data_IF_578270097445
#
_entry.id   IF_578270097445
#
_cell.length_a   1.000
_cell.length_b   1.000
_cell.length_c   1.000
_cell.angle_alpha   90.00
_cell.angle_beta   90.00
_cell.angle_gamma   90.00
#
_symmetry.space_group_name_H-M   'P 1'
#
loop_
_entity.id
_entity.type
_entity.pdbx_description
1 polymer ?
#
# COMPACT_ATOMS: atom_id res chain seq x y z
N UNK A 1 8.78 -4.66 9.65
CA UNK A 1 8.91 -3.93 10.40
C UNK A 1 9.13 -2.34 10.27
N UNK A 2 8.00 -1.75 9.83
CA UNK A 2 8.26 -0.22 9.90
C UNK A 2 8.96 0.39 10.97
N UNK A 3 9.89 0.90 10.97
CA UNK A 3 10.87 2.24 11.68
C UNK A 3 10.21 3.20 11.30
N UNK A 4 9.06 3.56 12.63
CA UNK A 4 8.63 4.78 12.29
C UNK A 4 9.58 5.73 13.31
N UNK A 5 10.88 6.12 12.62
CA UNK A 5 11.83 6.84 13.00
C UNK A 5 11.34 8.26 12.39
N UNK A 6 9.99 8.40 12.66
CA UNK A 6 9.67 10.13 12.04
C UNK A 6 8.75 10.49 12.83
N UNK A 7 9.14 11.22 14.41
CA UNK A 7 8.93 11.71 15.46
C UNK A 7 7.05 12.79 15.67
N UNK A 8 6.44 12.65 14.46
CA UNK A 8 5.70 13.67 13.93
C UNK A 8 4.50 13.54 14.02
N UNK A 9 3.77 12.29 13.91
CA UNK A 9 2.30 12.07 14.20
C UNK A 9 2.04 10.74 15.36
N UNK A 10 2.47 11.62 16.69
CA UNK A 10 2.16 11.07 17.63
C UNK A 10 0.39 11.06 17.99
N UNK A 11 -0.46 10.53 18.62
CA UNK A 11 -2.03 10.81 18.81
C UNK A 11 -1.73 11.43 20.42
N UNK A 12 -0.48 12.11 21.13
CA UNK A 12 0.02 12.45 22.07
C UNK A 12 -0.19 14.17 21.82
N UNK A 13 0.88 14.22 20.24
CA UNK A 13 1.08 15.60 19.85
C UNK A 13 -0.08 16.25 19.56
N UNK A 14 -1.33 15.85 18.91
CA UNK A 14 -2.33 16.33 18.61
C UNK A 14 -2.76 17.08 19.82
N UNK A 15 -3.08 18.21 19.25
CA UNK A 15 -3.75 19.60 20.07
C UNK A 15 -5.21 19.46 18.98
N UNK A 16 -6.39 20.30 19.75
CA UNK A 16 -7.47 20.94 19.29
C UNK A 16 -7.56 21.43 18.50
N UNK A 17 -6.69 22.47 17.81
CA UNK A 17 -6.12 23.66 16.60
C UNK A 17 -5.41 22.59 15.47
N UNK A 18 -4.97 21.86 15.85
CA UNK A 18 -3.97 21.05 15.31
C UNK A 18 -4.72 20.87 13.57
N UNK A 19 -3.74 21.30 12.40
CA UNK A 19 -4.44 21.00 11.34
C UNK A 19 -3.37 20.94 10.16
N UNK A 20 -3.64 20.16 8.97
CA UNK A 20 -2.54 19.66 8.14
C UNK A 20 -2.60 20.89 6.99
N UNK A 21 -0.70 20.97 7.19
CA UNK A 21 -1.05 21.87 5.60
C UNK A 21 -1.55 21.43 4.31
N UNK A 22 -1.40 22.26 3.35
CA UNK A 22 -1.74 21.88 1.90
C UNK A 22 -1.17 20.93 1.50
N UNK A 23 0.01 20.54 1.48
CA UNK A 23 1.51 19.48 1.20
C UNK A 23 0.93 18.38 2.12
N UNK A 24 0.67 18.30 3.25
CA UNK A 24 0.36 17.36 3.98
C UNK A 24 -1.10 16.63 4.02
N UNK A 25 -1.71 17.78 3.34
CA UNK A 25 -3.66 16.79 2.93
C UNK A 25 -3.38 16.55 1.78
N UNK A 26 -2.55 16.68 1.25
CA UNK A 26 -2.30 16.13 -0.26
C UNK A 26 -1.75 14.79 -0.42
N UNK A 27 -0.73 14.86 0.26
CA UNK A 27 0.18 12.90 0.60
C UNK A 27 -0.59 12.21 1.63
N UNK A 28 -1.24 12.85 2.58
CA UNK A 28 -2.13 12.22 2.99
C UNK A 28 -3.31 11.48 2.23
N UNK A 29 -4.17 12.49 1.67
CA UNK A 29 -5.15 11.91 0.78
C UNK A 29 -5.16 10.95 -0.25
N UNK A 30 -3.83 11.17 -1.13
CA UNK A 30 -3.09 10.27 -2.11
C UNK A 30 -3.31 8.97 -0.94
N UNK A 31 -2.72 9.07 0.32
CA UNK A 31 -2.12 7.72 0.62
C UNK A 31 -3.09 7.16 1.14
N UNK A 32 -3.97 7.47 1.78
CA UNK A 32 -5.71 7.15 2.25
C UNK A 32 -6.73 6.39 1.01
N UNK A 33 -6.38 7.35 0.18
CA UNK A 33 -7.17 6.68 -1.11
C UNK A 33 -7.43 5.32 -1.41
N UNK A 34 -8.28 4.99 -1.92
CA UNK A 34 -9.02 3.68 -2.16
C UNK A 34 -8.60 2.45 -1.00
N UNK A 35 -8.46 2.58 0.13
CA UNK A 35 -8.34 2.17 1.57
C UNK A 35 -9.31 1.64 2.15
N UNK A 36 -10.16 0.70 3.05
CA UNK A 36 -11.24 0.44 3.29
C UNK A 36 -11.25 0.60 4.91
N UNK A 37 -12.08 1.56 5.36
CA UNK A 37 -11.90 2.01 6.74
C UNK A 37 -12.62 1.72 7.29
N UNK A 38 -13.18 0.88 8.73
CA UNK A 38 -14.26 0.59 9.60
C UNK A 38 -14.64 1.63 10.40
N UNK A 39 -15.94 2.24 10.25
CA UNK A 39 -16.55 3.33 11.56
C UNK A 39 -16.61 2.71 12.77
N UNK A 40 -16.11 3.15 13.79
CA UNK A 40 -16.47 2.93 15.34
C UNK A 40 -17.16 3.63 16.46
N UNK A 41 -18.01 5.12 15.53
CA UNK A 41 -18.45 5.85 16.78
C UNK A 41 -20.03 5.30 17.00
N UNK A 42 -20.31 4.20 16.44
CA UNK A 42 -21.81 2.88 17.21
C UNK A 42 -21.16 1.86 17.84
N UNK A 43 -21.82 1.59 18.97
CA UNK A 43 -21.55 0.48 19.72
C UNK A 43 -22.73 -0.70 19.11
N UNK A 44 -21.80 -1.54 18.58
CA UNK A 44 -22.04 -3.18 17.75
C UNK A 44 -22.57 -2.67 16.46
N UNK A 45 -22.18 -1.76 15.69
CA UNK A 45 -22.56 -1.48 14.53
C UNK A 45 -21.28 -1.50 13.53
N UNK A 46 -21.15 -2.99 13.11
CA UNK A 46 -19.80 -2.43 12.45
C UNK A 46 -19.95 -2.02 10.64
N UNK A 47 -19.26 -1.27 10.34
CA UNK A 47 -19.59 -0.38 8.93
C UNK A 47 -18.48 -0.57 7.99
N UNK A 48 -17.87 -0.72 7.14
CA UNK A 48 -17.04 -0.93 6.29
C UNK A 48 -17.01 -0.15 5.04
N UNK A 49 -16.03 1.04 4.60
CA UNK A 49 -16.47 1.63 3.50
C UNK A 49 -15.08 2.05 2.82
N UNK A 50 -14.90 2.19 1.52
CA UNK A 50 -13.75 2.46 0.62
C UNK A 50 -13.51 3.94 0.53
N UNK A 51 -12.62 4.33 0.86
CA UNK A 51 -12.24 6.12 1.23
C UNK A 51 -11.97 6.04 -0.60
N UNK A 52 -12.86 7.34 -0.78
CA UNK A 52 -12.52 8.12 -1.78
C UNK A 52 -11.54 9.28 -1.90
N UNK A 53 -11.76 10.21 -1.30
CA UNK A 53 -11.11 11.47 -1.06
C UNK A 53 -11.02 11.83 0.22
N UNK A 54 -10.48 12.88 0.63
CA UNK A 54 -10.60 13.57 1.54
C UNK A 54 -11.17 14.79 1.56
N UNK A 55 -12.24 15.48 2.65
CA UNK A 55 -12.58 16.55 2.25
C UNK A 55 -12.28 17.56 3.34
N UNK A 56 -13.13 19.06 3.52
CA UNK A 56 -12.74 19.67 4.42
C UNK A 56 -12.69 19.62 5.93
N UNK A 57 -12.32 20.24 6.46
CA UNK A 57 -12.13 19.84 8.05
C UNK A 57 -13.67 19.29 8.52
N UNK A 58 -13.93 18.83 9.74
CA UNK A 58 -15.20 18.90 10.43
C UNK A 58 -15.69 19.77 10.85
N UNK A 59 -14.99 20.77 11.26
CA UNK A 59 -15.72 21.99 11.68
C UNK A 59 -16.32 23.09 10.57
N UNK A 60 -15.68 22.80 9.54
CA UNK A 60 -15.68 23.62 8.05
C UNK A 60 -16.83 23.09 7.16
N UNK A 61 -17.00 21.65 7.21
CA UNK A 61 -17.73 20.98 6.55
C UNK A 61 -19.51 20.80 6.78
N UNK A 62 -20.12 21.40 5.87
CA UNK A 62 -21.32 21.41 6.14
C UNK A 62 -22.22 20.42 5.69
N UNK A 63 -23.02 19.99 5.50
CA UNK A 63 -24.04 19.11 5.01
C UNK A 63 -25.47 19.40 5.95
N UNK A 64 -26.70 18.97 5.52
CA UNK A 64 -27.91 19.06 5.55
C UNK A 64 -28.72 17.82 6.34
N UNK A 65 -28.94 17.90 7.57
CA UNK A 65 -29.36 16.98 8.55
C UNK A 65 -30.49 16.52 7.97
N UNK A 66 -30.57 14.99 8.17
CA UNK A 66 -32.21 14.39 7.84
C UNK A 66 -32.08 13.84 9.60
N UNK A 67 -33.39 14.11 9.55
CA UNK A 67 -34.07 14.10 10.83
C UNK A 67 -34.44 12.18 11.01
N UNK A 68 -34.36 11.54 10.43
CA UNK A 68 -34.99 10.10 10.20
C UNK A 68 -33.47 9.17 11.02
N UNK A 69 -33.76 8.19 11.43
CA UNK A 69 -32.69 7.48 12.14
C UNK A 69 -32.31 6.58 11.51
N UNK A 70 -31.98 6.65 9.95
CA UNK A 70 -31.57 5.30 9.23
C UNK A 70 -31.80 5.79 8.00
N UNK A 71 -30.43 6.76 7.90
CA UNK A 71 -29.56 6.76 6.26
C UNK A 71 -28.44 8.09 6.25
N UNK A 72 -27.27 7.66 6.92
CA UNK A 72 -26.24 8.23 6.12
C UNK A 72 -26.18 7.05 4.83
N UNK A 73 -27.06 7.09 4.06
CA UNK A 73 -27.44 6.34 3.12
C UNK A 73 -28.25 6.43 2.03
N UNK A 74 -29.13 7.24 2.28
CA UNK A 74 -30.24 7.57 0.26
C UNK A 74 -30.43 8.62 0.89
N UNK A 75 -30.40 9.49 -0.18
CA UNK A 75 -31.22 10.55 -0.89
C UNK A 75 -31.04 10.81 -2.39
N UNK A 76 -32.22 10.79 -2.82
CA UNK A 76 -32.50 10.86 -4.54
C UNK A 76 -31.79 11.50 -4.92
N UNK A 77 -31.30 10.82 -6.21
CA UNK A 77 -30.42 11.68 -7.36
C UNK A 77 -31.73 12.52 -8.32
N UNK A 78 -31.83 13.44 -7.69
CA UNK A 78 -32.00 14.54 -8.83
C UNK A 78 -31.36 16.19 -9.41
N UNK A 79 -30.29 15.51 -10.19
CA UNK A 79 -29.73 16.90 -10.57
C UNK A 79 -30.72 18.03 -11.18
N UNK A 80 -30.39 18.95 -10.46
CA UNK A 80 -30.80 20.20 -11.20
C UNK A 80 -29.17 21.24 -11.45
N UNK A 81 -29.19 21.42 -12.71
CA UNK A 81 -27.97 22.48 -13.46
C UNK A 81 -28.66 23.79 -12.79
N UNK A 82 -27.74 24.41 -11.89
CA UNK A 82 -28.33 25.80 -12.44
C UNK A 82 -27.42 26.60 -13.26
N UNK A 83 -27.70 27.40 -14.10
CA UNK A 83 -26.77 28.12 -14.93
C UNK A 83 -25.85 29.14 -14.84
N UNK A 84 -25.16 28.60 -13.93
CA UNK A 84 -23.56 29.13 -13.72
C UNK A 84 -22.87 27.75 -13.18
N UNK A 85 -21.92 27.80 -13.86
CA UNK A 85 -20.48 26.65 -13.88
C UNK A 85 -19.70 26.89 -12.80
N UNK A 86 -20.24 26.89 -11.21
CA UNK A 86 -19.87 26.89 -10.19
C UNK A 86 -20.70 25.48 -9.49
N UNK A 87 -20.06 24.69 -9.26
CA UNK A 87 -20.74 22.77 -8.61
C UNK A 87 -21.01 23.18 -6.92
N UNK A 88 -22.00 23.66 -7.00
CA UNK A 88 -22.65 23.79 -5.63
C UNK A 88 -23.46 23.04 -4.83
N UNK A 89 -22.71 22.36 -3.86
CA UNK A 89 -22.82 21.16 -3.06
C UNK A 89 -23.59 21.01 -2.38
N UNK A 90 -25.00 21.11 -2.37
CA UNK A 90 -26.32 21.42 -1.43
C UNK A 90 -26.89 20.02 -1.46
N UNK A 91 -26.45 19.85 0.00
CA UNK A 91 -27.90 18.42 0.45
C UNK A 91 -28.95 18.59 0.33
N UNK A 92 -30.40 18.24 0.38
CA UNK A 92 -31.53 18.33 0.54
C UNK A 92 -31.84 17.46 1.27
N UNK A 93 -31.96 17.63 2.63
CA UNK A 93 -32.32 16.84 3.94
C UNK A 93 -33.31 17.77 4.28
N UNK A 94 -34.87 17.01 4.32
CA UNK A 94 -35.65 17.56 5.76
C UNK A 94 -35.75 17.33 6.96
N UNK A 95 -35.58 18.09 8.16
CA UNK A 95 -36.30 17.36 9.16
C UNK A 95 -37.73 17.09 9.59
N UNK A 96 -37.97 16.01 10.93
CA UNK A 96 -39.74 15.74 11.02
C UNK A 96 -40.71 16.86 10.66
N UNK A 97 -40.08 18.15 10.80
CA UNK A 97 -41.31 19.18 10.12
C UNK A 97 -40.68 19.88 8.95
N UNK A 98 -39.88 19.56 8.15
CA UNK A 98 -40.13 19.73 6.48
C UNK A 98 -38.71 20.89 6.32
N UNK A 99 -38.10 20.82 7.22
CA UNK A 99 -37.34 22.23 7.26
C UNK A 99 -35.99 21.68 6.94
N UNK A 100 -34.82 22.32 6.63
CA UNK A 100 -34.16 21.84 5.76
C UNK A 100 -32.69 22.36 7.05
N UNK A 101 -32.25 21.45 8.00
CA UNK A 101 -31.31 21.93 8.44
C UNK A 101 -30.03 21.42 8.68
N UNK A 102 -29.26 22.83 8.42
CA UNK A 102 -27.76 22.76 8.28
C UNK A 102 -27.03 22.28 8.95
N UNK A 103 -25.77 21.62 8.99
CA UNK A 103 -24.85 21.37 10.57
C UNK A 103 -23.60 20.98 9.65
N UNK A 104 -22.75 21.22 10.20
CA UNK A 104 -21.60 20.78 9.96
C UNK A 104 -21.26 19.57 10.82
N UNK A 105 -20.04 18.75 9.87
CA UNK A 105 -20.09 17.47 10.66
C UNK A 105 -19.54 17.57 11.88
N UNK A 106 -18.88 18.26 12.88
CA UNK A 106 -18.68 18.37 13.90
C UNK A 106 -19.79 18.36 14.46
N UNK A 107 -20.23 19.66 14.61
CA UNK A 107 -21.74 19.58 15.06
C UNK A 107 -22.70 18.56 14.77
N UNK A 108 -23.17 17.56 14.01
CA UNK A 108 -23.67 16.44 13.81
C UNK A 108 -22.98 14.99 15.19
N UNK A 109 -21.64 15.61 15.13
CA UNK A 109 -20.97 14.45 15.87
C UNK A 109 -21.28 14.36 17.31
N UNK A 110 -21.17 15.87 17.67
CA UNK A 110 -21.28 16.38 19.20
C UNK A 110 -22.81 16.31 19.52
N UNK A 111 -23.76 16.04 18.71
CA UNK A 111 -25.14 16.04 19.27
C UNK A 111 -25.11 14.78 19.47
N UNK A 112 -24.93 13.81 18.19
CA UNK A 112 -25.54 12.75 18.35
C UNK A 112 -24.43 11.37 19.16
N UNK A 113 -23.30 11.89 19.47
CA UNK A 113 -21.78 10.88 19.83
C UNK A 113 -21.17 11.36 20.82
N UNK A 114 -20.94 12.43 20.12
CA UNK A 114 -20.23 13.26 21.81
C UNK A 114 -18.99 14.11 20.98
N UNK A 115 -18.50 15.22 21.25
CA UNK A 115 -17.47 16.32 21.07
C UNK A 115 -16.32 15.49 20.63
N UNK A 116 -15.76 15.97 19.07
CA UNK A 116 -14.75 15.70 18.43
C UNK A 116 -13.55 16.39 19.16
N UNK A 117 -12.16 15.55 19.25
CA UNK A 117 -11.11 16.30 19.62
C UNK A 117 -10.56 16.86 19.09
N UNK A 118 -10.47 16.59 17.76
CA UNK A 118 -10.02 17.15 16.69
C UNK A 118 -10.73 17.80 15.58
N UNK A 119 -11.79 18.93 15.29
CA UNK A 119 -12.44 18.77 14.52
C UNK A 119 -11.75 19.66 13.39
N UNK A 120 -10.78 20.23 13.57
CA UNK A 120 -9.60 21.04 12.60
C UNK A 120 -9.00 19.90 11.52
N UNK A 121 -9.40 18.73 12.02
CA UNK A 121 -8.68 17.54 11.04
C UNK A 121 -9.82 17.09 9.78
N UNK A 122 -9.41 17.08 8.24
CA UNK A 122 -9.87 16.72 7.27
C UNK A 122 -10.71 15.51 7.25
N UNK A 123 -12.42 15.32 6.93
CA UNK A 123 -13.08 14.22 6.94
C UNK A 123 -12.72 13.63 5.41
N UNK A 124 -12.91 12.44 5.95
CA UNK A 124 -12.92 10.79 4.99
C UNK A 124 -14.19 10.85 4.24
N UNK A 125 -14.31 11.42 2.60
CA UNK A 125 -15.45 10.73 1.91
C UNK A 125 -14.75 9.12 1.54
N UNK A 126 -16.67 8.23 1.74
CA UNK A 126 -16.32 7.32 1.33
C UNK A 126 -17.74 6.88 0.82
N UNK A 127 -17.36 5.89 0.18
CA UNK A 127 -18.84 4.81 -0.21
C UNK A 127 -18.57 5.61 -2.18
N UNK A 128 -19.76 5.31 -2.43
CA UNK A 128 -19.95 6.24 -4.16
C UNK A 128 -19.40 7.20 -4.43
N UNK A 129 -19.28 7.87 -5.47
CA UNK A 129 -18.68 9.35 -5.28
C UNK A 129 -20.11 10.12 -5.00
N UNK A 130 -21.12 9.84 -5.70
CA UNK A 130 -22.20 10.71 -5.79
C UNK A 130 -23.10 10.72 -4.21
N UNK A 131 -22.50 10.25 -3.44
CA UNK A 131 -23.51 9.52 -2.44
C UNK A 131 -22.22 10.98 -1.17
N UNK A 132 -22.74 11.56 -0.28
CA UNK A 132 -22.19 12.50 0.58
C UNK A 132 -21.78 12.18 1.56
N UNK A 133 -21.00 10.86 1.89
CA UNK A 133 -20.75 10.38 3.07
C UNK A 133 -19.45 10.58 4.13
N UNK A 134 -19.34 11.36 4.92
CA UNK A 134 -18.22 12.10 5.63
C UNK A 134 -18.33 11.59 7.17
N UNK A 135 -16.85 11.40 7.16
CA UNK A 135 -16.38 10.58 8.35
C UNK A 135 -15.48 11.49 9.03
N UNK A 136 -15.82 11.82 10.50
CA UNK A 136 -14.59 12.37 11.23
C UNK A 136 -13.16 11.21 10.90
N UNK A 137 -11.94 11.56 10.88
CA UNK A 137 -11.00 10.50 11.08
C UNK A 137 -10.50 9.78 12.22
N UNK A 138 -10.80 10.53 13.29
CA UNK A 138 -11.39 9.75 14.35
C UNK A 138 -12.34 9.08 14.83
N UNK A 139 -13.25 8.91 14.12
CA UNK A 139 -14.31 7.88 14.03
C UNK A 139 -14.40 6.74 12.82
N UNK A 140 -12.59 6.27 12.46
CA UNK A 140 -12.46 5.52 11.60
C UNK A 140 -10.66 4.73 11.69
N UNK A 141 -11.05 3.46 12.03
CA UNK A 141 -10.09 2.37 11.68
C UNK A 141 -10.06 1.85 10.42
N UNK A 142 -8.78 1.90 10.35
CA UNK A 142 -8.35 0.64 9.44
C UNK A 142 -8.76 -0.57 9.29
N UNK A 143 -9.78 -1.41 8.31
CA UNK A 143 -10.21 -2.33 8.44
C UNK A 143 -9.20 -3.34 7.53
N UNK A 144 -8.34 -3.85 8.67
CA UNK A 144 -6.74 -5.11 8.59
C UNK A 144 -7.68 -6.47 8.75
N UNK A 145 -7.15 -7.01 7.58
CA UNK A 145 -5.64 -7.17 6.79
C UNK A 145 -6.66 -6.61 5.49
N UNK A 146 -6.12 -5.91 5.18
CA UNK A 146 -6.01 -5.26 3.06
C UNK A 146 -4.59 -5.68 2.64
N UNK A 147 -4.54 -5.86 1.49
CA UNK A 147 -3.87 -5.56 0.44
C UNK A 147 -3.19 -4.26 -0.12
N UNK A 148 -1.88 -4.27 0.26
CA UNK A 148 -1.06 -3.17 -0.19
C UNK A 148 -0.75 -3.19 -1.92
N UNK A 149 -1.46 -2.40 -2.61
CA UNK A 149 -1.37 -2.13 -4.09
C UNK A 149 -0.52 -1.13 -4.38
N UNK A 150 0.01 -0.37 -4.01
CA UNK A 150 0.60 0.93 -4.32
C UNK A 150 2.22 0.40 -5.01
N UNK A 151 3.30 1.18 -5.19
CA UNK A 151 4.66 1.15 -5.47
C UNK A 151 4.98 1.36 -3.91
N UNK A 152 6.17 0.34 -3.49
CA UNK A 152 6.55 0.58 -2.19
C UNK A 152 8.20 1.38 -2.72
N UNK A 153 8.56 2.41 -1.86
CA UNK A 153 9.76 3.00 -1.93
C UNK A 153 10.76 2.08 -1.55
N UNK A 154 11.97 2.28 -2.25
CA UNK A 154 13.04 1.23 -2.01
C UNK A 154 13.73 0.35 -0.90
N UNK A 155 13.23 1.33 0.33
CA UNK A 155 13.63 1.38 1.43
C UNK A 155 12.92 0.23 1.56
N UNK A 156 11.47 0.32 1.50
CA UNK A 156 10.62 -1.06 1.44
C UNK A 156 11.00 -2.38 1.12
N UNK A 157 10.59 -1.73 -0.45
CA UNK A 157 11.33 -3.15 -0.97
C UNK A 157 12.52 -3.80 -0.37
N UNK A 158 13.61 -2.76 -0.81
CA UNK A 158 14.70 -3.76 -0.04
C UNK A 158 14.11 -4.30 1.11
N UNK A 159 13.64 -3.65 2.71
CA UNK A 159 13.23 -4.47 3.06
C UNK A 159 12.49 -6.10 3.52
N UNK A 160 11.49 -5.93 2.32
CA UNK A 160 10.77 -7.09 1.84
C UNK A 160 11.60 -8.05 1.06
N UNK A 161 12.55 -7.82 0.08
CA UNK A 161 13.76 -8.54 -0.31
C UNK A 161 14.25 -9.51 0.76
N UNK A 162 14.73 -8.42 1.13
CA UNK A 162 15.69 -9.16 2.77
C UNK A 162 15.08 -9.98 3.77
N UNK A 163 13.52 -10.01 3.83
CA UNK A 163 12.51 -10.66 4.82
C UNK A 163 12.29 -11.76 3.88
N UNK A 164 12.38 -11.72 3.06
CA UNK A 164 11.75 -12.89 1.43
C UNK A 164 12.98 -13.80 1.51
N UNK A 165 14.00 -13.24 1.34
CA UNK A 165 15.49 -14.04 0.79
C UNK A 165 16.00 -14.97 1.99
N UNK A 166 15.51 -16.16 2.14
CA UNK A 166 15.94 -17.17 3.01
C UNK A 166 16.51 -18.51 2.16
N UNK A 167 17.18 -18.90 2.82
CA UNK A 167 17.88 -20.43 2.52
C UNK A 167 16.70 -21.50 2.50
N UNK A 168 17.57 -22.31 1.27
CA UNK A 168 16.34 -23.46 0.53
C UNK A 168 15.94 -24.04 2.21
N UNK A 169 16.73 -24.88 2.80
CA UNK A 169 16.28 -25.65 3.58
C UNK A 169 15.60 -24.36 5.04
N UNK A 170 15.46 -23.51 4.85
CA UNK A 170 14.84 -22.73 5.84
C UNK A 170 13.57 -22.87 5.25
N UNK A 171 13.26 -22.36 4.30
CA UNK A 171 12.54 -22.36 2.70
C UNK A 171 11.53 -23.68 3.58
N UNK A 172 11.89 -24.50 3.15
CA UNK A 172 11.45 -25.89 3.03
C UNK A 172 10.97 -26.26 4.64
N UNK A 173 11.44 -25.76 5.81
CA UNK A 173 11.09 -26.11 6.73
C UNK A 173 9.47 -25.09 6.86
N UNK A 174 10.03 -23.91 6.87
CA UNK A 174 8.83 -22.95 6.66
C UNK A 174 7.72 -23.88 6.07
N UNK A 175 7.30 -23.99 4.98
CA UNK A 175 6.54 -25.06 3.77
C UNK A 175 5.98 -25.89 4.68
N UNK A 176 6.62 -26.93 4.99
CA UNK A 176 5.98 -27.83 6.18
C UNK A 176 5.33 -27.19 7.26
N UNK A 177 5.94 -26.41 7.87
CA UNK A 177 5.28 -26.04 9.00
C UNK A 177 3.76 -24.99 9.19
N UNK A 178 3.87 -24.29 7.66
CA UNK A 178 2.25 -23.83 7.13
C UNK A 178 1.62 -24.89 6.98
N UNK A 179 1.78 -26.07 5.89
CA UNK A 179 1.20 -27.49 5.81
C UNK A 179 0.53 -27.74 6.91
N UNK A 180 1.19 -28.07 8.16
CA UNK A 180 0.96 -28.76 8.98
C UNK A 180 0.12 -27.80 9.94
N UNK A 181 0.43 -26.10 9.97
CA UNK A 181 -0.54 -25.78 10.47
C UNK A 181 -1.81 -25.40 9.94
N UNK A 182 -2.03 -25.44 8.62
CA UNK A 182 -2.94 -25.45 7.81
C UNK A 182 -3.95 -26.77 7.82
N UNK A 183 -3.53 -27.68 8.69
CA UNK A 183 -4.16 -28.64 9.20
C UNK A 183 -5.16 -29.56 8.05
N UNK A 184 -5.06 -29.24 6.67
CA UNK A 184 -5.60 -29.90 5.78
C UNK A 184 -6.49 -31.50 6.16
N UNK A 185 -5.70 -32.39 6.69
CA UNK A 185 -6.15 -33.76 7.24
C UNK A 185 -7.77 -33.26 7.80
N UNK A 186 -7.67 -32.59 8.79
CA UNK A 186 -8.77 -31.82 9.37
C UNK A 186 -9.90 -31.20 8.70
N UNK A 187 -9.89 -30.88 7.46
CA UNK A 187 -10.57 -30.25 6.43
C UNK A 187 -12.26 -31.20 6.44
N UNK A 188 -13.11 -30.52 6.84
CA UNK A 188 -14.48 -31.29 6.40
C UNK A 188 -14.60 -31.34 4.72
N UNK A 189 -14.23 -29.94 4.38
CA UNK A 189 -14.64 -30.00 2.88
C UNK A 189 -13.80 -30.98 1.99
N UNK A 190 -12.61 -30.69 2.31
CA UNK A 190 -11.74 -31.84 1.39
C UNK A 190 -12.23 -33.34 1.85
N UNK A 191 -12.91 -33.72 3.01
CA UNK A 191 -13.28 -35.12 3.20
C UNK A 191 -14.65 -35.40 2.49
N UNK A 192 -15.50 -34.27 2.65
CA UNK A 192 -17.00 -34.45 2.23
C UNK A 192 -16.14 -34.77 0.43
N UNK A 193 -15.53 -34.32 -0.69
CA UNK A 193 -15.19 -34.50 -1.80
C UNK A 193 -13.74 -35.59 -1.91
N UNK A 194 -13.69 -36.59 -0.82
CA UNK A 194 -12.62 -37.22 -1.15
C UNK A 194 -11.22 -37.59 -0.93
N UNK A 195 -10.89 -35.79 -0.85
CA UNK A 195 -9.42 -35.09 -1.36
C UNK A 195 -8.81 -35.45 0.14
N UNK A 196 -7.84 -36.11 0.13
CA UNK A 196 -6.53 -35.84 1.09
C UNK A 196 -5.45 -35.35 0.79
N UNK A 197 -4.53 -34.34 1.24
CA UNK A 197 -3.14 -33.50 0.88
C UNK A 197 -2.31 -34.45 1.93
N UNK A 198 -1.07 -34.91 1.16
CA UNK A 198 0.45 -35.35 2.33
C UNK A 198 0.72 -34.27 2.50
N UNK A 199 0.88 -34.31 3.93
CA UNK A 199 1.73 -33.68 4.44
C UNK A 199 3.14 -33.14 4.22
N UNK A 200 3.78 -34.33 3.44
CA UNK A 200 5.40 -34.36 3.52
C UNK A 200 5.62 -33.41 1.79
N UNK A 201 6.14 -33.40 1.17
CA UNK A 201 6.96 -32.54 -0.02
C UNK A 201 7.13 -33.75 -0.98
N UNK A 202 6.58 -33.66 -1.93
CA UNK A 202 6.87 -35.10 -3.20
C UNK A 202 8.69 -35.47 -3.67
N UNK A 203 8.66 -36.05 -2.59
CA UNK A 203 10.11 -36.83 -3.57
C UNK A 203 10.41 -37.54 -5.11
N UNK A 204 11.42 -36.84 -5.62
CA UNK A 204 11.91 -37.11 -7.05
C UNK A 204 13.13 -37.33 -7.32
N UNK A 205 13.67 -37.95 -7.99
CA UNK A 205 15.06 -38.01 -8.39
C UNK A 205 15.55 -37.26 -9.54
N UNK A 206 15.98 -36.61 -9.38
CA UNK A 206 16.88 -35.33 -10.21
C UNK A 206 18.23 -36.21 -10.92
N UNK A 207 19.06 -35.37 -11.59
CA UNK A 207 20.27 -35.64 -11.86
C UNK A 207 20.70 -34.17 -12.40
N UNK A 208 21.99 -33.53 -12.23
CA UNK A 208 23.01 -32.42 -12.07
C UNK A 208 24.19 -33.15 -13.67
N UNK A 209 23.57 -32.04 -14.54
CA UNK A 209 24.42 -32.18 -15.86
C UNK A 209 25.77 -32.01 -15.51
N UNK A 210 26.84 -32.56 -16.47
CA UNK A 210 28.10 -31.57 -15.94
C UNK A 210 28.24 -30.45 -16.89
N UNK A 211 28.59 -29.47 -16.78
CA UNK A 211 28.54 -28.19 -17.16
C UNK A 211 29.82 -27.92 -18.55
N UNK A 212 29.05 -27.92 -19.42
CA UNK A 212 29.63 -27.31 -20.80
C UNK A 212 31.12 -26.73 -20.66
N UNK A 213 32.68 -27.11 -21.30
CA UNK A 213 33.25 -26.34 -21.27
C UNK A 213 33.35 -25.26 -22.37
N UNK A 214 34.06 -23.69 -21.41
CA UNK A 214 33.87 -22.99 -22.34
C UNK A 214 35.27 -22.51 -22.58
N UNK A 215 35.25 -21.96 -24.24
CA UNK A 215 36.69 -22.05 -24.74
C UNK A 215 36.94 -20.64 -24.75
N UNK A 216 37.58 -19.84 -24.50
CA UNK A 216 38.35 -18.43 -24.46
C UNK A 216 39.41 -18.31 -25.44
N UNK A 217 39.73 -17.02 -25.76
CA UNK A 217 40.54 -16.70 -27.13
C UNK A 217 42.32 -16.99 -26.86
N UNK A 218 42.81 -17.28 -27.32
CA UNK A 218 44.69 -18.17 -27.12
C UNK A 218 45.31 -16.90 -26.83
N UNK A 219 46.50 -17.40 -25.76
CA UNK A 219 47.31 -17.94 -24.84
C UNK A 219 47.48 -16.51 -24.32
N UNK A 220 47.70 -16.03 -23.48
CA UNK A 220 49.05 -15.50 -22.84
C UNK A 220 49.24 -17.00 -21.87
N UNK A 221 50.53 -16.62 -21.78
CA UNK A 221 51.95 -18.13 -21.59
C UNK A 221 51.48 -18.52 -20.28
N UNK A 222 50.87 -18.30 -19.25
CA UNK A 222 50.47 -18.47 -18.21
C UNK A 222 48.69 -19.32 -17.46
N UNK A 223 48.29 -19.79 -18.41
CA UNK A 223 46.95 -19.58 -18.01
C UNK A 223 46.11 -20.79 -19.36
N UNK A 224 45.28 -21.81 -19.14
CA UNK A 224 44.01 -22.44 -19.76
C UNK A 224 43.14 -21.82 -20.73
N UNK A 225 43.01 -21.67 -21.86
CA UNK A 225 42.14 -21.22 -22.68
C UNK A 225 40.83 -21.97 -22.27
N UNK A 226 40.54 -23.03 -21.70
CA UNK A 226 39.23 -23.57 -21.26
C UNK A 226 39.21 -23.71 -19.98
N UNK A 227 37.59 -22.85 -19.68
CA UNK A 227 37.19 -22.87 -18.33
C UNK A 227 36.40 -23.90 -17.98
N UNK A 228 36.12 -24.63 -17.24
CA UNK A 228 34.95 -25.39 -16.70
C UNK A 228 33.69 -24.81 -15.64
N UNK A 229 32.19 -24.12 -15.99
CA UNK A 229 31.73 -23.60 -14.85
C UNK A 229 31.45 -23.89 -13.70
N UNK A 230 31.65 -23.54 -12.47
CA UNK A 230 31.27 -23.78 -11.35
C UNK A 230 30.32 -23.55 -10.80
N UNK A 231 29.10 -24.21 -10.32
CA UNK A 231 27.91 -23.79 -9.33
C UNK A 231 27.24 -23.06 -10.62
N UNK A 232 27.36 -22.95 -12.21
CA UNK A 232 26.63 -22.47 -13.21
C UNK A 232 27.46 -20.67 -13.09
N UNK A 233 28.73 -20.82 -12.56
CA UNK A 233 29.51 -19.71 -12.70
C UNK A 233 30.81 -19.93 -13.42
N UNK A 234 31.54 -18.81 -14.00
CA UNK A 234 32.87 -18.76 -14.36
C UNK A 234 33.56 -17.20 -14.30
N UNK A 235 35.03 -17.80 -14.10
CA UNK A 235 35.58 -15.90 -14.19
C UNK A 235 36.09 -15.66 -15.51
N UNK A 236 36.47 -14.07 -16.15
CA UNK A 236 36.76 -14.37 -17.03
C UNK A 236 38.46 -13.54 -16.59
N UNK A 237 39.09 -13.82 -15.12
CA UNK A 237 40.11 -13.62 -14.47
C UNK A 237 41.37 -14.40 -15.22
N UNK A 238 42.53 -13.95 -15.52
CA UNK A 238 43.58 -14.54 -16.61
C UNK A 238 43.08 -15.01 -17.67
N UNK A 239 41.95 -15.06 -19.05
CA UNK A 239 41.43 -14.97 -19.74
C UNK A 239 41.15 -13.96 -20.77
N UNK A 240 41.05 -14.35 -22.21
CA UNK A 240 40.74 -12.91 -23.28
C UNK A 240 39.31 -13.83 -23.79
N UNK A 241 38.98 -12.96 -24.37
CA UNK A 241 37.63 -12.99 -25.08
C UNK A 241 38.27 -14.00 -26.37
N UNK A 242 37.39 -15.12 -26.82
CA UNK A 242 37.91 -15.94 -28.17
C UNK A 242 37.66 -15.05 -29.58
N UNK A 243 37.23 -14.36 -29.33
CA UNK A 243 37.34 -12.95 -30.96
C UNK A 243 37.32 -11.30 -30.20
N UNK A 244 38.57 -10.94 -29.67
CA UNK A 244 38.33 -9.72 -29.07
C UNK A 244 38.21 -8.59 -30.45
N UNK A 245 37.26 -7.76 -30.41
CA UNK A 245 37.32 -6.34 -30.99
C UNK A 245 37.66 -5.45 -30.52
N UNK A 246 38.82 -4.63 -31.58
CA UNK A 246 39.77 -3.31 -32.24
C UNK A 246 38.74 -2.24 -31.64
N UNK A 247 38.81 -1.47 -30.66
CA UNK A 247 38.52 -0.15 -30.47
C UNK A 247 39.51 1.04 -30.94
N UNK A 248 38.79 1.54 -31.65
CA UNK A 248 39.84 2.32 -32.95
C UNK A 248 39.26 3.75 -32.29
N UNK A 249 38.72 3.70 -32.12
CA UNK A 249 38.02 5.43 -31.66
C UNK A 249 36.95 5.10 -30.76
N UNK A 250 36.74 5.97 -29.10
CA UNK A 250 36.04 6.25 -28.17
C UNK A 250 35.90 7.43 -27.52
N UNK A 251 34.58 8.49 -27.18
CA UNK A 251 34.40 9.37 -26.58
C UNK A 251 33.75 9.22 -25.33
N UNK A 252 34.31 9.37 -24.17
CA UNK A 252 33.69 9.42 -22.70
C UNK A 252 33.06 11.04 -22.35
N UNK A 253 31.61 11.16 -22.39
CA UNK A 253 31.20 12.52 -21.84
C UNK A 253 30.53 11.72 -20.02
N UNK A 254 31.68 12.68 -19.77
CA UNK A 254 31.38 12.73 -18.09
C UNK A 254 30.28 13.66 -17.36
N UNK A 255 29.02 13.68 -16.91
CA UNK A 255 27.89 14.00 -16.91
C UNK A 255 28.03 14.47 -15.27
N UNK A 256 28.54 15.37 -14.73
CA UNK A 256 29.29 15.96 -13.15
C UNK A 256 28.13 16.84 -13.12
N UNK A 257 28.03 17.11 -11.38
CA UNK A 257 26.79 17.73 -11.14
C UNK A 257 28.42 18.71 -10.80
N UNK A 258 27.74 20.63 -10.88
CA UNK A 258 29.08 21.48 -10.75
C UNK A 258 29.61 21.49 -9.55
N UNK A 259 28.60 21.33 -8.50
CA UNK A 259 29.19 20.97 -7.20
C UNK A 259 30.16 20.17 -6.56
N UNK A 260 29.64 18.91 -7.47
CA UNK A 260 30.77 18.08 -6.97
C UNK A 260 32.34 17.77 -7.96
N UNK A 261 32.45 18.84 -8.65
CA UNK A 261 33.64 19.17 -9.34
C UNK A 261 34.39 19.07 -8.97
N UNK A 262 34.99 20.10 -7.70
CA UNK A 262 36.13 20.03 -6.50
C UNK A 262 36.55 18.95 -5.95
N UNK A 263 35.65 17.77 -5.96
CA UNK A 263 36.71 16.01 -5.66
C UNK A 263 36.80 15.54 -6.48
N UNK A 264 37.44 15.93 -7.38
CA UNK A 264 38.10 15.11 -9.17
C UNK A 264 39.48 15.33 -9.33
N UNK A 265 40.15 16.84 -8.53
CA UNK A 265 41.26 17.18 -8.55
C UNK A 265 42.22 16.39 -7.46
#
# INVERSE_FOLDING_TARGET
MFNISDNQFQPDKLYKSFSLSSHETKVFGEAVKGIKVRTCHRAGVVRVYRVNSLQLPADQLWFVAIASFIQIAIAYSHLVFDMDGKSDFRFQGKDEEGNERRMTVAGYFTERYGELKYPKLPCLHVGPVTRNIYFPLEVCMLDTPQKYSKKLTEKQTSAIIRAAAVDATAREHRIAALCEQAAFQKDSFLKEFGLQISPKMCETTARVLNPPRILFGEKNHYSDPVVVPKDGAWSLDNQRLYVPAICRSYSLIAMINPLEQRTLE
#
